data_IF_826413371149
#
_entry.id   IF_826413371149
#
_cell.length_a   1.000
_cell.length_b   1.000
_cell.length_c   1.000
_cell.angle_alpha   90.00
_cell.angle_beta   90.00
_cell.angle_gamma   90.00
#
_symmetry.space_group_name_H-M   'P 1'
#
loop_
_entity.id
_entity.type
_entity.pdbx_description
1 polymer ?
#
# COMPACT_ATOMS: atom_id res chain seq x y z
N UNK A 1 88.48 5.69 -33.13
CA UNK A 1 87.48 5.39 -33.98
C UNK A 1 86.62 4.23 -33.11
N UNK A 2 85.77 5.11 -32.29
CA UNK A 2 84.71 4.31 -31.69
C UNK A 2 83.35 5.18 -30.86
N UNK A 3 82.89 6.08 -31.49
CA UNK A 3 81.61 6.31 -31.00
C UNK A 3 80.85 5.80 -30.74
N UNK A 4 80.26 5.99 -29.29
CA UNK A 4 78.94 5.36 -28.63
C UNK A 4 79.18 6.18 -26.98
N UNK A 5 78.76 7.37 -27.56
CA UNK A 5 77.73 8.40 -26.19
C UNK A 5 76.97 8.04 -26.38
N UNK A 6 76.00 6.76 -25.71
CA UNK A 6 74.82 6.73 -25.64
C UNK A 6 74.32 7.73 -24.14
N UNK A 7 73.67 8.91 -24.75
CA UNK A 7 72.80 9.58 -24.25
C UNK A 7 71.37 9.06 -23.69
N UNK A 8 71.96 8.68 -22.30
CA UNK A 8 70.20 8.18 -21.27
C UNK A 8 68.98 9.54 -21.86
N UNK A 9 68.30 9.53 -22.63
CA UNK A 9 67.66 10.35 -22.74
C UNK A 9 66.56 9.04 -21.72
N UNK A 10 66.06 9.96 -20.30
CA UNK A 10 65.14 10.35 -19.48
C UNK A 10 64.13 10.35 -19.89
N UNK A 11 63.32 9.51 -20.71
CA UNK A 11 61.74 10.23 -20.79
C UNK A 11 60.86 10.19 -19.61
N UNK A 12 60.97 11.69 -19.37
CA UNK A 12 60.00 11.90 -18.28
C UNK A 12 58.53 11.56 -18.88
N UNK A 13 58.11 10.87 -18.13
CA UNK A 13 57.05 10.41 -18.81
C UNK A 13 55.98 11.09 -18.14
N UNK A 14 55.59 11.91 -19.16
CA UNK A 14 54.60 13.02 -18.92
C UNK A 14 53.53 11.95 -18.25
N UNK A 15 52.82 12.04 -17.03
CA UNK A 15 51.74 11.51 -16.73
C UNK A 15 50.19 12.15 -17.13
N UNK A 16 50.08 11.79 -17.95
CA UNK A 16 48.51 12.53 -18.62
C UNK A 16 47.58 12.16 -17.90
N UNK A 17 47.12 13.37 -17.48
CA UNK A 17 46.16 13.77 -16.34
C UNK A 17 45.06 12.65 -16.70
N UNK A 18 45.03 12.13 -15.41
CA UNK A 18 43.74 10.60 -15.45
C UNK A 18 42.98 10.81 -16.13
N UNK A 19 42.68 9.62 -17.19
CA UNK A 19 41.20 9.90 -17.69
C UNK A 19 40.41 9.81 -16.50
N UNK A 20 39.64 10.48 -16.43
CA UNK A 20 38.67 10.59 -14.73
C UNK A 20 37.93 9.81 -15.42
N UNK A 21 37.69 8.89 -14.67
CA UNK A 21 36.65 7.67 -14.42
C UNK A 21 35.14 8.24 -14.18
N UNK A 22 34.56 8.73 -14.61
CA UNK A 22 34.14 10.25 -14.21
C UNK A 22 32.51 9.50 -13.16
N UNK A 23 32.90 9.37 -11.93
CA UNK A 23 32.50 8.83 -10.95
C UNK A 23 30.82 8.89 -10.63
N UNK A 24 30.28 7.97 -10.09
CA UNK A 24 28.62 8.26 -9.67
C UNK A 24 28.62 10.12 -9.29
N UNK A 25 29.12 10.51 -8.68
CA UNK A 25 29.75 11.86 -7.66
C UNK A 25 29.36 12.80 -8.95
N UNK A 26 30.57 12.58 -9.93
CA UNK A 26 30.77 13.28 -11.27
C UNK A 26 29.69 13.64 -11.73
N UNK A 27 29.03 12.70 -11.50
CA UNK A 27 27.57 12.69 -12.74
C UNK A 27 26.78 13.55 -11.73
N UNK A 28 26.28 13.52 -10.19
CA UNK A 28 25.11 13.91 -9.43
C UNK A 28 26.00 15.28 -9.97
N UNK A 29 27.07 15.94 -9.81
CA UNK A 29 27.68 17.24 -9.58
C UNK A 29 27.83 18.46 -10.88
N UNK A 30 27.84 17.21 -11.60
CA UNK A 30 27.07 17.55 -13.48
C UNK A 30 26.21 17.97 -13.62
N UNK A 31 24.63 17.16 -13.09
CA UNK A 31 23.52 17.45 -13.37
C UNK A 31 23.35 18.67 -12.62
N UNK A 32 23.54 19.07 -11.78
CA UNK A 32 22.99 20.15 -10.83
C UNK A 32 23.58 21.35 -11.28
N UNK A 33 24.83 20.81 -11.83
CA UNK A 33 25.72 22.73 -12.66
C UNK A 33 25.11 22.69 -13.93
N UNK A 34 24.76 21.78 -14.16
CA UNK A 34 23.78 21.80 -15.89
C UNK A 34 22.24 22.47 -15.72
N UNK A 35 21.67 22.03 -14.60
CA UNK A 35 20.61 23.11 -13.84
C UNK A 35 20.87 24.27 -12.92
N UNK A 36 21.87 25.00 -13.24
CA UNK A 36 22.08 25.83 -12.68
C UNK A 36 21.96 26.38 -11.43
N UNK A 37 22.53 25.43 -10.30
CA UNK A 37 22.08 25.39 -8.98
C UNK A 37 22.99 24.91 -7.82
N UNK A 38 23.28 25.76 -7.33
CA UNK A 38 24.17 25.69 -6.05
C UNK A 38 24.06 24.48 -5.00
N UNK A 39 25.02 23.67 -4.59
CA UNK A 39 24.58 22.86 -3.60
C UNK A 39 23.59 23.06 -2.40
N UNK A 40 23.52 24.42 -2.24
CA UNK A 40 22.57 24.85 -0.91
C UNK A 40 20.97 24.89 -1.55
N UNK A 41 20.91 25.12 -2.44
CA UNK A 41 19.74 25.16 -3.53
C UNK A 41 18.66 23.71 -3.50
N UNK A 42 20.12 22.78 -3.83
CA UNK A 42 19.16 21.23 -3.87
C UNK A 42 19.38 20.33 -2.11
N UNK A 43 20.03 21.36 -0.97
CA UNK A 43 19.55 20.90 -0.03
C UNK A 43 18.46 21.57 0.38
N UNK A 44 17.93 22.54 0.20
CA UNK A 44 17.22 23.28 0.56
C UNK A 44 15.27 22.74 -0.11
N UNK A 45 15.63 22.21 -1.02
CA UNK A 45 14.37 21.47 -2.05
C UNK A 45 14.47 19.58 -1.46
N UNK A 46 15.92 19.38 -0.90
CA UNK A 46 15.60 17.75 -0.81
C UNK A 46 15.56 17.45 0.49
N UNK A 47 15.83 18.51 1.39
CA UNK A 47 15.77 18.33 2.70
C UNK A 47 17.13 17.95 3.73
N UNK A 48 17.82 17.54 2.65
CA UNK A 48 19.27 17.10 3.03
C UNK A 48 20.38 17.50 3.25
N UNK A 49 21.12 18.11 4.16
CA UNK A 49 22.39 18.69 4.80
C UNK A 49 23.13 18.95 3.27
N UNK A 50 23.69 19.94 3.60
CA UNK A 50 24.82 20.15 2.72
C UNK A 50 26.10 19.35 2.43
N UNK A 51 26.61 19.60 3.63
CA UNK A 51 27.56 18.42 4.15
C UNK A 51 27.16 17.27 3.53
N UNK A 52 26.06 16.58 3.21
CA UNK A 52 25.57 15.32 3.24
C UNK A 52 25.98 15.11 1.39
N UNK A 53 25.05 16.07 1.02
CA UNK A 53 25.50 16.27 -0.82
C UNK A 53 26.61 16.11 -1.42
N UNK A 54 27.51 17.41 -0.35
CA UNK A 54 28.74 17.14 -1.05
C UNK A 54 29.69 15.82 -0.82
N UNK A 55 29.54 15.03 0.36
CA UNK A 55 29.98 13.60 0.46
C UNK A 55 29.79 12.88 -0.69
N UNK A 56 28.10 12.88 -1.56
CA UNK A 56 27.69 12.07 -2.26
C UNK A 56 28.52 12.67 -3.28
N UNK A 57 28.52 14.34 -3.96
CA UNK A 57 29.32 14.20 -5.08
C UNK A 57 30.91 14.32 -4.74
N UNK A 58 31.58 14.53 -3.89
CA UNK A 58 33.14 13.97 -3.36
C UNK A 58 32.93 12.57 -3.62
N UNK A 59 32.49 11.89 -3.79
CA UNK A 59 32.72 9.99 -3.38
C UNK A 59 33.49 9.93 -1.69
N UNK A 60 33.06 10.87 -0.98
CA UNK A 60 33.19 11.14 0.66
C UNK A 60 32.59 10.01 1.52
N UNK A 61 33.27 8.37 1.82
CA UNK A 61 32.37 7.57 2.87
C UNK A 61 32.13 7.89 4.31
N UNK A 62 33.16 8.93 4.66
CA UNK A 62 33.39 8.96 6.13
C UNK A 62 32.85 9.66 6.14
N UNK A 63 32.39 11.04 5.61
CA UNK A 63 31.29 12.12 6.07
C UNK A 63 29.80 11.48 5.98
N UNK A 64 29.71 10.47 4.92
CA UNK A 64 28.22 9.73 4.83
C UNK A 64 27.69 9.09 6.08
N UNK A 65 25.91 9.52 6.48
CA UNK A 65 25.31 8.55 7.62
C UNK A 65 25.40 7.13 7.20
N UNK A 66 24.66 6.23 8.27
CA UNK A 66 24.53 4.46 7.71
C UNK A 66 23.94 4.73 6.37
N UNK A 67 24.33 3.52 5.33
CA UNK A 67 24.35 2.90 4.83
C UNK A 67 23.03 3.15 3.88
N UNK A 68 21.83 3.07 4.68
CA UNK A 68 20.40 2.95 4.45
C UNK A 68 20.03 4.50 4.15
N UNK A 69 20.66 5.40 4.77
CA UNK A 69 20.37 6.89 4.76
C UNK A 69 21.19 6.95 3.35
N UNK A 70 22.53 6.66 2.93
CA UNK A 70 23.25 7.25 2.19
C UNK A 70 22.54 6.78 0.87
N UNK A 71 21.88 5.61 1.00
CA UNK A 71 21.42 5.34 -0.62
C UNK A 71 19.56 6.13 -0.56
N UNK A 72 19.00 6.64 -0.01
CA UNK A 72 18.17 7.55 0.69
C UNK A 72 18.21 8.67 -0.54
N UNK A 73 19.26 8.75 0.29
CA UNK A 73 19.57 10.53 0.14
C UNK A 73 20.41 10.80 -1.91
N UNK A 74 21.27 9.36 -2.27
CA UNK A 74 21.53 9.59 -3.25
C UNK A 74 20.25 9.16 -4.21
N UNK A 75 19.04 8.45 -4.10
CA UNK A 75 17.98 8.61 -5.05
C UNK A 75 17.00 9.47 -4.87
N UNK A 76 16.70 10.35 -3.93
CA UNK A 76 16.28 11.96 -3.59
C UNK A 76 16.70 12.96 -4.42
N UNK A 77 18.69 13.00 -4.28
CA UNK A 77 18.76 13.78 -5.22
C UNK A 77 19.05 13.61 -6.65
N UNK A 78 18.97 12.17 -6.95
CA UNK A 78 18.77 11.56 -8.64
C UNK A 78 17.18 12.20 -9.18
N UNK A 79 16.50 11.73 -8.02
CA UNK A 79 15.15 12.18 -8.61
C UNK A 79 14.95 13.84 -8.68
N UNK A 80 15.54 14.19 -7.88
CA UNK A 80 15.18 15.91 -7.71
C UNK A 80 15.86 16.32 -9.33
N UNK A 81 17.06 15.74 -9.43
CA UNK A 81 17.90 16.37 -10.93
C UNK A 81 17.28 15.35 -12.22
N UNK A 82 15.92 14.92 -11.92
CA UNK A 82 15.45 14.17 -13.13
C UNK A 82 16.70 13.32 -13.47
N UNK A 83 17.45 12.45 -13.08
CA UNK A 83 18.12 11.56 -13.16
C UNK A 83 17.47 9.61 -12.90
N UNK A 84 17.74 8.98 -13.66
CA UNK A 84 17.25 7.51 -13.32
C UNK A 84 17.72 7.59 -12.09
N UNK A 85 16.87 7.72 -11.01
CA UNK A 85 17.25 7.21 -9.14
C UNK A 85 17.91 5.69 -9.40
N UNK A 86 16.98 4.69 -9.89
CA UNK A 86 17.41 2.87 -9.46
C UNK A 86 18.77 2.52 -10.42
N UNK A 87 19.10 3.34 -11.61
CA UNK A 87 20.52 3.47 -11.67
C UNK A 87 21.93 4.20 -11.17
N UNK A 88 21.27 5.08 -10.65
CA UNK A 88 22.20 6.17 -9.93
C UNK A 88 22.38 4.98 -8.50
N UNK A 89 21.40 5.00 -7.39
CA UNK A 89 21.53 4.38 -6.56
C UNK A 89 22.43 2.89 -6.86
N UNK A 90 22.04 1.81 -7.70
CA UNK A 90 22.65 1.07 -8.02
C UNK A 90 24.22 1.47 -8.13
N UNK A 91 24.29 2.43 -9.28
CA UNK A 91 25.96 2.73 -9.79
C UNK A 91 26.58 3.33 -7.94
N UNK A 92 25.60 3.93 -7.25
CA UNK A 92 26.37 4.84 -5.97
C UNK A 92 26.71 3.47 -5.45
N UNK A 93 26.12 2.24 -5.32
CA UNK A 93 25.97 1.78 -4.24
C UNK A 93 27.53 0.10 -4.60
N UNK A 94 27.44 0.20 -5.54
CA UNK A 94 28.69 -0.85 -6.20
C UNK A 94 30.04 0.35 -5.94
N UNK A 95 30.16 1.71 -6.24
CA UNK A 95 31.30 2.30 -5.90
C UNK A 95 31.91 2.57 -4.37
N UNK A 96 30.68 2.92 -3.52
CA UNK A 96 31.22 3.09 -2.00
C UNK A 96 31.02 1.88 -1.18
N UNK A 97 30.11 0.81 -1.63
CA UNK A 97 30.14 -0.08 -0.39
C UNK A 97 30.44 -1.85 -1.12
N UNK A 98 31.22 -1.82 -2.39
CA UNK A 98 31.60 -3.00 -2.43
C UNK A 98 32.67 -3.69 -1.85
N UNK A 99 33.56 -3.21 -1.57
CA UNK A 99 34.58 -3.33 -0.22
C UNK A 99 34.04 -4.04 1.22
N UNK A 100 32.82 -4.23 1.34
CA UNK A 100 32.39 -4.81 3.03
C UNK A 100 31.45 -5.65 2.39
N UNK A 101 31.69 -7.33 3.24
CA UNK A 101 30.82 -8.49 3.55
C UNK A 101 29.47 -8.02 3.53
N UNK A 102 28.85 -8.82 2.97
CA UNK A 102 26.94 -8.91 2.61
C UNK A 102 26.92 -8.13 4.13
N UNK A 103 25.93 -6.78 4.10
CA UNK A 103 25.64 -6.09 5.37
C UNK A 103 25.64 -6.70 6.58
N UNK A 104 26.11 -5.80 7.36
CA UNK A 104 26.33 -6.25 9.09
C UNK A 104 24.25 -5.29 8.52
N UNK A 105 23.28 -6.64 9.04
CA UNK A 105 22.13 -6.90 9.55
C UNK A 105 21.13 -5.55 8.68
N UNK A 106 21.10 -5.85 7.31
CA UNK A 106 19.91 -4.95 5.93
C UNK A 106 19.20 -6.56 5.92
N UNK A 107 19.42 -7.60 7.15
CA UNK A 107 18.72 -8.44 6.10
C UNK A 107 16.83 -7.97 6.92
N UNK A 108 16.01 -8.33 5.29
CA UNK A 108 14.60 -7.60 5.74
C UNK A 108 14.40 -8.34 7.49
N UNK A 109 13.98 -7.56 8.07
CA UNK A 109 13.27 -7.69 9.52
C UNK A 109 12.45 -8.81 8.79
N UNK A 110 12.69 -9.82 9.41
CA UNK A 110 11.55 -10.61 8.90
C UNK A 110 10.18 -10.89 9.30
N UNK A 111 9.40 -10.52 8.53
CA UNK A 111 8.08 -10.05 8.51
C UNK A 111 7.54 -10.46 9.54
N UNK A 112 6.84 -9.74 10.78
CA UNK A 112 6.57 -10.17 11.78
C UNK A 112 5.90 -11.73 11.46
N UNK A 113 5.59 -12.75 12.30
CA UNK A 113 4.82 -14.06 12.14
C UNK A 113 3.77 -14.30 12.26
N UNK A 114 2.89 -13.00 12.35
CA UNK A 114 1.44 -12.76 11.56
C UNK A 114 0.64 -12.44 10.34
N UNK A 115 1.85 -12.06 9.65
CA UNK A 115 1.60 -11.64 8.68
C UNK A 115 1.93 -12.83 6.99
N UNK A 116 2.33 -13.84 7.42
CA UNK A 116 2.45 -15.35 6.75
C UNK A 116 1.12 -15.49 6.76
N UNK A 117 0.27 -15.44 6.92
CA UNK A 117 -1.00 -15.87 6.76
C UNK A 117 -1.39 -16.26 5.20
N UNK A 118 -0.66 -16.93 4.23
CA UNK A 118 -0.84 -17.07 3.07
C UNK A 118 -2.34 -18.27 2.98
N UNK A 119 -3.65 -17.67 2.89
CA UNK A 119 -4.51 -18.30 2.59
C UNK A 119 -4.56 -19.60 1.40
N UNK A 120 -4.27 -20.29 1.52
CA UNK A 120 -4.48 -21.79 0.23
C UNK A 120 -5.36 -21.05 -0.77
N UNK A 121 -5.31 -21.07 -2.09
CA UNK A 121 -6.05 -20.93 -2.99
C UNK A 121 -7.95 -21.82 -2.94
N UNK A 122 -8.35 -20.75 -2.40
CA UNK A 122 -9.47 -21.30 -2.34
C UNK A 122 -10.37 -21.01 -1.30
N UNK A 123 -9.83 -20.86 -0.38
CA UNK A 123 -10.61 -20.15 1.22
C UNK A 123 -11.58 -19.12 0.94
N UNK A 124 -11.51 -18.32 -0.10
CA UNK A 124 -12.65 -17.58 -0.07
C UNK A 124 -13.56 -17.74 -0.84
N UNK A 125 -13.90 -18.91 -1.61
CA UNK A 125 -14.77 -19.55 -2.30
C UNK A 125 -15.65 -20.10 -0.85
N UNK A 126 -15.01 -21.11 -0.06
CA UNK A 126 -15.21 -22.32 0.77
C UNK A 126 -16.09 -21.14 1.66
N UNK A 127 -15.29 -20.08 2.23
CA UNK A 127 -16.41 -19.14 3.02
C UNK A 127 -17.26 -18.63 2.57
N UNK A 128 -17.83 -18.00 0.80
CA UNK A 128 -18.63 -17.99 0.24
C UNK A 128 -19.61 -19.23 0.57
N UNK A 129 -19.20 -20.13 0.46
CA UNK A 129 -20.28 -21.37 0.61
C UNK A 129 -20.56 -21.61 2.07
N UNK A 130 -19.90 -21.38 2.80
CA UNK A 130 -20.30 -21.67 3.90
C UNK A 130 -21.10 -20.72 4.38
N UNK A 131 -21.20 -19.41 4.13
CA UNK A 131 -22.12 -17.73 5.03
C UNK A 131 -23.23 -18.04 3.74
N UNK A 132 -23.33 -18.88 2.69
CA UNK A 132 -24.65 -19.17 2.02
C UNK A 132 -25.61 -20.26 2.57
N UNK A 133 -24.62 -20.95 2.90
CA UNK A 133 -25.63 -22.35 3.75
C UNK A 133 -25.86 -21.81 5.08
N UNK A 134 -24.98 -20.95 5.82
CA UNK A 134 -24.94 -20.87 7.68
C UNK A 134 -26.45 -19.66 7.18
N UNK A 135 -26.67 -18.93 6.37
CA UNK A 135 -27.97 -18.41 5.59
C UNK A 135 -28.86 -19.19 5.22
N UNK A 136 -28.81 -19.83 4.80
CA UNK A 136 -29.87 -20.50 3.93
C UNK A 136 -30.42 -21.18 5.30
N UNK A 137 -29.51 -21.92 6.33
CA UNK A 137 -30.06 -22.28 7.02
C UNK A 137 -30.65 -22.01 8.33
N UNK A 138 -29.88 -20.64 8.60
CA UNK A 138 -30.45 -19.65 9.64
C UNK A 138 -32.02 -19.13 9.25
N UNK A 139 -32.52 -18.82 7.66
CA UNK A 139 -33.80 -18.21 7.56
C UNK A 139 -34.46 -19.38 7.63
N UNK A 140 -33.65 -20.87 7.16
CA UNK A 140 -34.98 -22.13 6.98
C UNK A 140 -35.70 -22.25 8.09
N UNK A 141 -34.70 -22.40 9.45
CA UNK A 141 -34.41 -22.78 10.93
C UNK A 141 -35.90 -21.90 11.57
N UNK A 142 -35.71 -20.17 10.81
CA UNK A 142 -36.11 -18.71 11.50
C UNK A 142 -37.72 -18.65 11.32
N UNK A 143 -37.85 -19.32 9.79
CA UNK A 143 -39.54 -19.54 9.14
C UNK A 143 -40.03 -20.49 10.34
N UNK A 144 -41.11 -19.98 10.98
CA UNK A 144 -42.04 -21.03 11.57
C UNK A 144 -43.36 -21.16 9.89
N UNK A 145 -43.19 -21.97 9.66
CA UNK A 145 -44.13 -22.65 8.56
C UNK A 145 -45.46 -21.96 9.00
N UNK A 146 -45.81 -20.45 8.69
CA UNK A 146 -46.97 -20.07 9.08
C UNK A 146 -48.19 -20.72 7.91
N UNK A 147 -48.82 -21.63 8.53
CA UNK A 147 -49.71 -22.97 8.33
C UNK A 147 -51.10 -21.84 7.85
N UNK A 148 -50.97 -21.06 6.81
CA UNK A 148 -52.17 -19.84 6.50
C UNK A 148 -53.27 -21.01 6.77
N UNK A 149 -54.23 -21.14 7.18
CA UNK A 149 -55.49 -21.90 7.89
C UNK A 149 -55.88 -21.71 9.17
N UNK A 150 -56.43 -20.92 9.58
CA UNK A 150 -57.36 -21.08 10.80
C UNK A 150 -58.15 -19.82 10.55
N UNK A 151 -59.06 -20.13 9.31
CA UNK A 151 -60.35 -19.43 9.81
C UNK A 151 -61.10 -19.79 11.05
N UNK A 152 -61.37 -18.72 12.09
CA UNK A 152 -61.69 -18.82 13.03
C UNK A 152 -63.33 -19.51 13.08
N UNK A 153 -63.73 -20.51 13.77
CA UNK A 153 -65.04 -21.06 13.85
C UNK A 153 -66.21 -20.27 13.38
N UNK A 154 -66.66 -20.47 12.60
CA UNK A 154 -68.29 -19.30 12.98
C UNK A 154 -68.89 -19.48 13.82
N UNK A 155 -68.93 -18.30 14.88
CA UNK A 155 -69.75 -18.19 16.27
C UNK A 155 -71.06 -19.01 15.68
N UNK A 156 -71.25 -19.87 17.37
CA UNK A 156 -72.48 -20.92 17.04
C UNK A 156 -73.37 -20.21 17.10
N UNK A 157 -73.64 -18.77 17.18
CA UNK A 157 -75.35 -18.24 17.01
C UNK A 157 -74.86 -17.63 15.72
N UNK A 158 -74.16 -17.89 14.80
CA UNK A 158 -74.48 -17.49 13.52
C UNK A 158 -74.57 -19.14 12.25
N UNK A 159 -73.72 -20.17 13.48
CA UNK A 159 -73.93 -21.63 12.39
C UNK A 159 -75.19 -22.15 12.19
N UNK A 160 -76.18 -21.51 12.71
CA UNK A 160 -77.68 -21.60 12.33
C UNK A 160 -78.13 -21.42 10.68
N UNK A 161 -77.68 -19.62 10.88
CA UNK A 161 -77.76 -19.18 9.53
C UNK A 161 -77.13 -19.44 8.48
N UNK A 162 -76.02 -19.71 9.35
CA UNK A 162 -74.77 -20.13 7.59
C UNK A 162 -75.32 -21.33 6.47
N UNK A 163 -76.31 -22.46 7.29
CA UNK A 163 -76.79 -24.08 6.84
C UNK A 163 -77.76 -24.10 6.63
N UNK A 164 -79.15 -22.84 6.58
CA UNK A 164 -80.08 -22.32 6.77
C UNK A 164 -80.66 -21.78 4.92
N UNK A 165 -81.33 -22.29 4.25
CA UNK A 165 -82.38 -22.38 2.90
C UNK A 165 -83.08 -21.54 2.81
N UNK A 166 -83.53 -20.87 4.39
CA UNK A 166 -84.55 -19.58 4.35
C UNK A 166 -83.70 -18.25 5.15
N UNK A 167 -83.88 -16.89 4.66
CA UNK A 167 -83.23 -15.72 5.44
C UNK A 167 -84.59 -15.90 6.73
N UNK A 168 -84.24 -16.16 8.02
CA UNK A 168 -84.62 -16.02 9.08
C UNK A 168 -84.59 -14.36 9.39
N UNK A 169 -85.58 -14.09 10.49
CA UNK A 169 -86.11 -12.77 10.59
C UNK A 169 -84.63 -12.17 11.26
N UNK A 170 -84.11 -10.99 10.67
CA UNK A 170 -82.99 -10.35 10.78
C UNK A 170 -82.82 -9.88 12.53
N UNK A 171 -82.46 -10.35 13.66
CA UNK A 171 -82.04 -9.36 14.68
C UNK A 171 -81.83 -7.96 14.50
N UNK A 172 -82.73 -6.91 15.77
CA UNK A 172 -82.09 -5.40 15.57
C UNK A 172 -80.69 -5.41 15.86
N UNK A 173 -79.68 -5.23 14.95
CA UNK A 173 -78.14 -5.07 15.43
C UNK A 173 -78.29 -3.82 15.69
N UNK A 174 -78.54 -3.64 16.91
CA UNK A 174 -77.65 -2.00 17.28
C UNK A 174 -76.33 -1.79 17.37
N UNK A 175 -75.85 -1.23 16.21
CA UNK A 175 -74.60 -1.13 15.81
C UNK A 175 -74.36 -0.02 17.08
N UNK A 176 -73.61 -0.38 18.35
CA UNK A 176 -73.34 0.61 19.18
C UNK A 176 -71.47 1.06 18.65
N UNK A 177 -71.86 2.21 17.86
CA UNK A 177 -70.79 2.97 17.13
C UNK A 177 -69.69 3.10 18.34
N UNK A 178 -68.89 3.04 18.78
CA UNK A 178 -67.98 3.72 20.17
C UNK A 178 -67.64 4.92 19.29
N UNK A 179 -67.78 5.66 20.45
CA UNK A 179 -67.55 7.24 20.20
C UNK A 179 -66.03 7.18 20.25
N UNK A 180 -65.07 7.18 19.61
CA UNK A 180 -63.45 8.12 19.61
C UNK A 180 -63.67 9.21 20.18
N UNK A 181 -63.70 9.73 20.94
CA UNK A 181 -63.69 10.47 22.02
C UNK A 181 -62.38 11.48 21.45
N UNK A 182 -62.92 12.41 20.65
CA UNK A 182 -61.94 12.83 19.79
C UNK A 182 -61.78 14.65 20.95
N UNK A 183 -60.71 14.39 21.37
CA UNK A 183 -59.77 15.38 22.46
C UNK A 183 -59.55 16.37 21.42
N UNK A 184 -59.66 17.65 21.35
CA UNK A 184 -58.58 18.52 20.96
C UNK A 184 -58.40 19.48 22.18
N UNK A 185 -57.43 19.81 22.66
CA UNK A 185 -56.21 20.69 23.48
C UNK A 185 -56.69 22.10 23.47
#
# INVERSE_FOLDING_TARGET
MDASGALHYQAETFATPGVSTHGIGDTFRAARLRANLSIADVAAATKISVEYLEAIESMDRAALPQRAYALGFARCYANHMGLNADEMVSSFKTQFYDDVSPLGDLSPRAAPAWVDFRLPKGTGIALIIACTLGLATWYGLRTPAQSATAIPPVPEALAGWANSDKLGDVPDISITYVTLSSDPK
#
